data_IF_493767602613
#
_entry.id   IF_493767602613
#
_cell.length_a   1.000
_cell.length_b   1.000
_cell.length_c   1.000
_cell.angle_alpha   90.00
_cell.angle_beta   90.00
_cell.angle_gamma   90.00
#
_symmetry.space_group_name_H-M   'P 1'
#
loop_
_entity.id
_entity.type
_entity.pdbx_description
1 polymer ?
#
# COMPACT_ATOMS: atom_id res chain seq x y z
N UNK A 1 -22.78 13.97 45.75
CA UNK A 1 -23.25 13.76 44.32
C UNK A 1 -22.82 15.16 42.81
N UNK A 2 -22.50 16.09 43.46
CA UNK A 2 -21.89 17.38 42.05
C UNK A 2 -20.50 16.64 41.51
N UNK A 3 -19.38 16.22 42.43
CA UNK A 3 -18.36 15.36 42.03
C UNK A 3 -18.42 14.13 41.10
N UNK A 4 -19.20 13.32 41.57
CA UNK A 4 -20.06 12.60 40.00
C UNK A 4 -20.15 12.68 38.78
N UNK A 5 -21.06 13.78 38.69
CA UNK A 5 -21.71 14.30 37.47
C UNK A 5 -20.71 15.08 37.10
N UNK A 6 -19.72 16.06 37.37
CA UNK A 6 -18.50 16.22 37.07
C UNK A 6 -17.73 15.40 36.27
N UNK A 7 -17.42 14.37 37.05
CA UNK A 7 -16.57 13.56 36.67
C UNK A 7 -16.72 12.69 35.35
N UNK A 8 -18.24 12.46 35.14
CA UNK A 8 -18.75 11.49 34.25
C UNK A 8 -18.92 12.80 32.61
N UNK A 9 -19.08 14.24 33.06
CA UNK A 9 -19.05 14.82 32.07
C UNK A 9 -17.70 15.15 31.45
N UNK A 10 -16.63 15.44 32.54
CA UNK A 10 -15.15 14.93 31.90
C UNK A 10 -14.87 14.05 31.23
N UNK A 11 -15.14 12.96 31.57
CA UNK A 11 -14.78 11.59 30.90
C UNK A 11 -15.51 11.92 29.68
N UNK A 12 -16.81 12.04 29.39
CA UNK A 12 -17.49 12.18 28.27
C UNK A 12 -16.82 13.12 26.73
N UNK A 13 -16.77 14.08 27.50
CA UNK A 13 -15.61 15.27 26.57
C UNK A 13 -13.81 14.83 26.21
N UNK A 14 -13.77 14.24 27.12
CA UNK A 14 -12.25 13.10 26.81
C UNK A 14 -12.41 12.30 25.64
N UNK A 15 -13.25 11.48 25.51
CA UNK A 15 -14.04 10.06 24.39
C UNK A 15 -14.30 11.04 23.47
N UNK A 16 -14.60 12.10 23.45
CA UNK A 16 -15.24 12.83 22.55
C UNK A 16 -13.89 13.52 21.74
N UNK A 17 -13.03 14.02 22.28
CA UNK A 17 -11.65 14.53 21.83
C UNK A 17 -11.10 13.26 21.45
N UNK A 18 -10.72 12.10 21.92
CA UNK A 18 -10.30 11.01 21.47
C UNK A 18 -10.61 10.54 19.83
N UNK A 19 -12.06 10.30 20.24
CA UNK A 19 -12.55 9.44 18.44
C UNK A 19 -12.49 10.86 17.62
N UNK A 20 -12.26 12.45 17.96
CA UNK A 20 -11.77 13.37 16.86
C UNK A 20 -10.24 13.01 16.89
N UNK A 21 -9.53 13.24 17.65
CA UNK A 21 -8.42 13.27 17.41
C UNK A 21 -8.12 11.81 16.21
N UNK A 22 -8.51 10.64 16.49
CA UNK A 22 -8.16 9.45 15.97
C UNK A 22 -8.81 9.37 14.79
N UNK A 23 -9.54 9.81 14.10
CA UNK A 23 -10.26 10.51 12.87
C UNK A 23 -9.48 11.07 12.31
N UNK A 24 -8.94 12.56 12.62
CA UNK A 24 -7.81 13.03 12.22
C UNK A 24 -6.72 12.51 11.67
N UNK A 25 -6.17 11.68 12.49
CA UNK A 25 -5.00 10.85 12.43
C UNK A 25 -5.43 10.23 11.02
N UNK A 26 -6.79 9.10 10.84
CA UNK A 26 -7.06 8.53 10.39
C UNK A 26 -7.28 9.34 8.27
N UNK A 27 -7.75 10.22 8.73
CA UNK A 27 -7.85 11.39 7.45
C UNK A 27 -6.57 11.56 6.95
N UNK A 28 -5.63 11.81 7.86
CA UNK A 28 -4.00 12.64 7.59
C UNK A 28 -3.46 11.38 6.75
N UNK A 29 -3.57 10.03 7.49
CA UNK A 29 -2.58 8.91 7.37
C UNK A 29 -2.97 7.73 6.19
N UNK A 30 -4.04 7.81 6.19
CA UNK A 30 -4.93 6.91 5.60
C UNK A 30 -6.09 7.35 3.89
N UNK A 31 -5.38 6.80 3.06
CA UNK A 31 -6.28 6.61 1.47
C UNK A 31 -8.16 6.26 2.11
N UNK A 32 -8.94 7.35 1.70
CA UNK A 32 -10.66 7.16 2.15
C UNK A 32 -11.09 6.55 1.77
N UNK A 33 -10.82 5.61 0.34
CA UNK A 33 -11.29 4.82 -0.40
C UNK A 33 -10.59 2.80 -0.13
N UNK A 34 -9.03 3.01 0.26
CA UNK A 34 -9.14 1.73 0.15
C UNK A 34 -8.73 1.57 2.02
N UNK A 35 -8.42 2.07 2.70
CA UNK A 35 -8.05 2.45 3.83
C UNK A 35 -6.69 1.89 4.34
N UNK A 36 -5.89 1.81 3.23
CA UNK A 36 -4.28 1.71 3.18
C UNK A 36 -3.80 2.80 3.48
N UNK A 37 -2.46 3.08 4.18
CA UNK A 37 -1.68 4.36 4.42
C UNK A 37 -1.69 5.34 2.64
N UNK A 38 -1.83 6.16 2.97
CA UNK A 38 -1.93 7.59 1.76
C UNK A 38 -0.47 7.61 1.42
N UNK A 39 -0.31 8.13 0.62
CA UNK A 39 1.21 8.79 -0.07
C UNK A 39 2.13 9.83 0.77
N UNK A 40 1.15 10.49 1.53
CA UNK A 40 2.46 11.60 2.69
C UNK A 40 2.81 10.51 3.51
N UNK A 41 1.81 9.98 4.16
CA UNK A 41 2.34 8.95 5.08
C UNK A 41 3.47 8.22 4.92
N UNK A 42 3.34 7.08 4.20
CA UNK A 42 4.20 6.62 3.01
C UNK A 42 5.54 7.10 2.79
N UNK A 43 5.55 8.07 2.63
CA UNK A 43 6.83 8.92 2.52
C UNK A 43 7.48 9.34 3.58
N UNK A 44 6.96 9.55 4.58
CA UNK A 44 7.36 10.19 5.78
C UNK A 44 7.98 8.63 6.62
N UNK A 45 7.37 8.00 6.34
CA UNK A 45 7.88 6.15 7.06
C UNK A 45 8.87 6.33 6.21
N UNK A 46 8.96 6.15 4.69
CA UNK A 46 10.22 5.90 4.18
C UNK A 46 11.58 6.33 4.58
N UNK A 47 11.16 7.80 4.78
CA UNK A 47 12.40 8.83 5.53
C UNK A 47 13.59 7.89 6.54
N UNK A 48 12.68 7.42 7.74
CA UNK A 48 12.87 6.83 8.81
C UNK A 48 13.33 5.51 8.70
N UNK A 49 12.73 4.51 7.44
CA UNK A 49 14.09 3.31 6.81
C UNK A 49 14.73 3.60 6.06
N UNK A 50 15.10 4.80 5.58
CA UNK A 50 15.58 5.18 4.50
C UNK A 50 17.02 5.46 5.95
N UNK A 51 17.23 6.05 6.60
CA UNK A 51 17.84 6.02 7.81
C UNK A 51 18.36 5.02 8.64
N UNK A 52 17.48 4.06 8.48
CA UNK A 52 18.05 2.83 9.01
C UNK A 52 18.91 1.69 7.38
N UNK A 53 18.63 1.88 6.82
CA UNK A 53 19.04 1.19 5.45
C UNK A 53 20.43 1.75 5.37
N UNK A 54 20.84 3.09 5.47
CA UNK A 54 21.75 3.80 5.29
C UNK A 54 23.05 3.46 6.59
N UNK A 55 22.24 2.84 7.70
CA UNK A 55 23.07 1.91 8.06
C UNK A 55 23.67 0.43 8.69
N UNK A 56 23.29 0.36 7.22
CA UNK A 56 23.20 -1.18 6.96
C UNK A 56 22.06 -2.51 7.06
N UNK A 57 20.67 -1.82 6.91
CA UNK A 57 20.03 -2.50 7.48
C UNK A 57 19.24 -2.40 5.81
N UNK A 58 18.56 -3.73 5.36
CA UNK A 58 18.06 -3.95 4.12
C UNK A 58 16.86 -2.96 4.06
N UNK A 59 16.39 -3.08 2.43
CA UNK A 59 14.82 -2.43 2.42
C UNK A 59 14.86 -2.52 1.26
N UNK A 60 13.55 -2.93 0.68
CA UNK A 60 13.01 -3.16 -0.67
C UNK A 60 11.54 -2.28 -0.73
N UNK A 61 11.29 -2.12 -2.23
CA UNK A 61 9.87 -1.40 -2.57
C UNK A 61 9.47 -1.96 -3.45
N UNK A 62 8.66 -2.23 -3.77
CA UNK A 62 7.53 -3.26 -4.80
C UNK A 62 6.29 -1.95 -5.13
N UNK A 63 6.64 -1.87 -6.55
CA UNK A 63 5.24 -0.99 -7.36
C UNK A 63 4.49 -2.43 -7.40
N UNK A 64 3.28 -1.53 -7.41
CA UNK A 64 2.14 -2.37 -7.93
C UNK A 64 0.92 -1.63 -9.02
N UNK A 65 0.42 -2.09 -9.66
CA UNK A 65 -0.54 -1.68 -10.84
C UNK A 65 -1.76 -2.64 -11.30
N UNK A 66 -2.87 -2.30 -10.86
CA UNK A 66 -3.72 -3.13 -11.14
C UNK A 66 -3.69 -2.66 -13.00
N UNK A 67 -3.93 -4.21 -13.61
CA UNK A 67 -3.52 -4.47 -14.93
C UNK A 67 -4.79 -4.21 -15.88
N UNK A 68 -4.86 -3.01 -16.56
CA UNK A 68 -6.20 -2.41 -17.53
C UNK A 68 -7.58 -1.88 -17.05
N UNK A 69 -6.77 -1.32 -15.50
CA UNK A 69 -7.89 -0.89 -14.95
C UNK A 69 -8.79 0.17 -15.42
N UNK A 70 -8.56 1.16 -15.96
CA UNK A 70 -9.18 1.96 -17.00
C UNK A 70 -10.22 1.27 -17.75
N UNK A 71 -10.20 0.00 -18.83
CA UNK A 71 -10.96 -1.10 -19.08
C UNK A 71 -11.92 -1.61 -17.69
N UNK A 72 -11.56 -1.66 -16.72
CA UNK A 72 -12.41 -1.83 -15.79
C UNK A 72 -13.66 -0.73 -15.50
N UNK A 73 -13.32 0.54 -15.03
CA UNK A 73 -13.87 1.72 -15.41
C UNK A 73 -14.99 2.20 -16.48
N UNK A 74 -14.23 1.93 -17.38
CA UNK A 74 -15.43 1.77 -18.40
C UNK A 74 -16.20 1.35 -18.64
N UNK A 75 -15.91 -0.36 -18.45
CA UNK A 75 -16.89 -1.40 -18.23
C UNK A 75 -18.20 -1.31 -17.34
N UNK A 76 -17.57 -1.54 -15.93
CA UNK A 76 -18.59 -2.03 -15.06
C UNK A 76 -18.65 -0.78 -14.26
N UNK A 77 -18.21 0.47 -14.67
CA UNK A 77 -18.47 1.61 -13.90
C UNK A 77 -17.68 2.00 -12.18
N UNK A 78 -17.69 3.07 -12.40
CA UNK A 78 -16.52 3.74 -11.01
C UNK A 78 -17.07 3.07 -9.78
N UNK A 79 -18.08 2.84 -9.59
CA UNK A 79 -18.52 2.10 -8.18
C UNK A 79 -18.30 0.59 -8.30
N UNK A 80 -17.50 0.25 -9.53
CA UNK A 80 -17.50 -1.23 -9.41
C UNK A 80 -16.25 -0.92 -9.10
N UNK A 81 -15.54 -0.61 -9.95
CA UNK A 81 -13.85 -0.04 -10.06
C UNK A 81 -13.06 0.40 -8.03
N UNK A 82 -14.46 1.19 -7.66
CA UNK A 82 -14.12 1.13 -6.45
C UNK A 82 -14.23 -0.10 -5.29
N UNK A 83 -14.94 -0.84 -5.90
CA UNK A 83 -14.88 -1.94 -4.88
C UNK A 83 -13.61 -2.87 -5.17
N UNK A 84 -13.69 -2.91 -6.46
CA UNK A 84 -12.15 -3.88 -7.26
C UNK A 84 -10.54 -3.06 -6.40
N UNK A 85 -10.67 -1.62 -6.22
CA UNK A 85 -9.67 -1.37 -5.35
C UNK A 85 -9.49 -1.48 -3.91
N UNK A 86 -10.79 -1.50 -3.23
CA UNK A 86 -10.89 -2.11 -1.99
C UNK A 86 -10.40 -3.41 -1.77
N UNK A 87 -11.02 -3.93 -2.81
CA UNK A 87 -10.97 -5.60 -2.65
C UNK A 87 -8.78 -6.10 -3.05
N UNK A 88 -8.47 -5.83 -4.11
CA UNK A 88 -6.81 -4.78 -4.04
C UNK A 88 -6.05 -5.16 -3.09
N UNK A 89 -6.43 -3.92 -2.17
CA UNK A 89 -6.45 -3.40 -0.71
C UNK A 89 -5.79 -4.23 -0.02
N UNK A 90 -7.05 -4.76 0.34
CA UNK A 90 -7.20 -5.98 1.52
C UNK A 90 -6.53 -7.46 1.02
N UNK A 91 -6.58 -7.47 -0.16
CA UNK A 91 -5.10 -8.57 -0.59
C UNK A 91 -4.06 -8.14 -0.28
N UNK A 92 -3.51 -7.32 -0.69
CA UNK A 92 -2.07 -6.71 -0.58
C UNK A 92 -1.92 -6.27 0.92
N UNK A 93 -2.29 -6.06 1.88
CA UNK A 93 -2.51 -5.97 2.39
C UNK A 93 -2.21 -7.27 3.72
N UNK A 94 -3.25 -8.37 3.46
CA UNK A 94 -2.98 -9.49 4.15
C UNK A 94 -1.84 -10.37 3.53
N UNK A 95 -1.34 -10.47 2.04
CA UNK A 95 -0.64 -10.86 1.98
C UNK A 95 1.63 -10.09 2.46
N UNK A 96 1.40 -9.27 3.29
CA UNK A 96 2.86 -8.80 4.04
C UNK A 96 2.35 -8.65 5.59
N UNK A 97 3.76 -8.66 6.00
CA UNK A 97 3.73 -8.62 7.73
C UNK A 97 3.40 -7.49 7.89
N UNK A 98 3.08 -7.40 9.17
CA UNK A 98 2.12 -6.49 9.97
C UNK A 98 2.88 -5.55 10.33
N UNK A 99 4.70 -5.07 9.62
CA UNK A 99 5.83 -4.16 9.76
C UNK A 99 5.73 -3.61 8.26
N UNK A 100 5.45 -4.07 7.19
CA UNK A 100 5.71 -3.91 6.29
C UNK A 100 4.69 -2.80 6.13
N UNK A 101 4.75 -1.99 4.97
CA UNK A 101 3.69 -0.75 4.86
C UNK A 101 3.53 -0.90 3.63
N UNK A 102 1.78 -0.45 3.62
CA UNK A 102 0.88 -0.81 2.11
C UNK A 102 0.81 0.39 1.95
N UNK A 103 0.55 1.37 0.96
CA UNK A 103 0.03 2.54 0.84
C UNK A 103 -0.13 2.29 -0.43
N UNK A 104 -1.37 3.39 -0.91
CA UNK A 104 -2.09 3.75 -2.11
C UNK A 104 -1.36 5.40 -2.48
N UNK A 105 -0.95 5.06 -3.66
CA UNK A 105 0.21 6.41 -4.23
C UNK A 105 -1.24 6.87 -5.34
N UNK A 106 -1.86 6.44 -5.85
CA UNK A 106 -2.64 7.10 -6.80
C UNK A 106 -3.18 6.52 -7.85
N UNK A 107 -4.53 6.49 -8.26
CA UNK A 107 -5.52 5.70 -9.37
C UNK A 107 -5.11 4.64 -8.55
N UNK A 108 -4.93 3.91 -9.54
CA UNK A 108 -4.51 2.14 -9.08
C UNK A 108 -3.44 1.58 -9.11
N UNK A 109 -2.83 2.61 -8.60
CA UNK A 109 -1.08 2.13 -7.59
C UNK A 109 -1.18 2.13 -6.44
N UNK A 110 -0.33 1.42 -6.07
CA UNK A 110 -0.13 1.03 -4.67
C UNK A 110 1.40 0.86 -4.34
N UNK A 111 1.89 1.16 -3.37
CA UNK A 111 3.50 0.85 -2.78
C UNK A 111 3.71 0.09 -1.63
N UNK A 112 4.24 -0.85 -1.65
CA UNK A 112 4.68 -1.92 -0.74
C UNK A 112 6.16 -1.55 -0.04
N UNK A 113 6.41 -0.87 0.81
CA UNK A 113 7.89 -1.18 1.66
C UNK A 113 8.01 -2.03 2.71
N UNK A 114 8.95 -2.29 2.25
CA UNK A 114 9.56 -4.13 3.12
C UNK A 114 10.74 -3.54 3.77
N UNK A 115 10.57 -3.50 5.10
CA UNK A 115 11.51 -3.14 5.91
C UNK A 115 12.38 -4.55 6.11
N UNK A 116 13.97 -4.36 6.21
CA UNK A 116 14.54 -5.61 6.45
C UNK A 116 14.79 -7.00 5.34
N UNK A 117 14.29 -6.58 4.03
CA UNK A 117 14.15 -7.21 3.16
C UNK A 117 15.51 -7.13 2.04
N UNK A 118 15.64 -8.57 1.64
CA UNK A 118 16.24 -8.05 0.69
C UNK A 118 15.69 -8.37 -1.09
N UNK A 119 16.12 -8.22 -2.22
CA UNK A 119 15.65 -8.50 -3.33
C UNK A 119 15.16 -9.64 -3.46
N UNK A 120 15.70 -10.62 -3.19
CA UNK A 120 15.26 -12.30 -3.32
C UNK A 120 13.81 -12.53 -2.17
N UNK A 121 14.31 -12.02 -1.30
CA UNK A 121 12.89 -12.00 -0.28
C UNK A 121 11.35 -11.03 -0.78
N UNK A 122 11.79 -10.01 -1.01
CA UNK A 122 10.69 -9.32 -2.32
C UNK A 122 10.40 -9.38 -3.12
N UNK A 123 11.09 -10.26 -4.27
CA UNK A 123 10.80 -10.70 -5.06
C UNK A 123 9.23 -12.27 -4.74
N UNK A 124 10.08 -12.57 -3.46
CA UNK A 124 9.30 -14.20 -3.05
C UNK A 124 7.51 -13.35 -2.51
N UNK A 125 7.47 -12.04 -2.07
CA UNK A 125 6.62 -11.57 -1.46
C UNK A 125 5.92 -11.14 -2.60
N UNK A 126 6.23 -10.19 -3.80
CA UNK A 126 5.65 -9.72 -4.74
C UNK A 126 4.54 -11.03 -5.27
N UNK A 127 5.49 -11.98 -5.65
CA UNK A 127 4.74 -12.62 -6.35
C UNK A 127 3.74 -13.56 -5.46
N UNK A 128 4.26 -13.94 -4.17
CA UNK A 128 3.04 -14.29 -3.65
C UNK A 128 1.88 -12.84 -3.55
N UNK A 129 1.63 -11.97 -3.39
CA UNK A 129 0.98 -10.62 -3.79
C UNK A 129 0.06 -11.07 -4.82
N UNK A 130 0.79 -10.97 -5.79
CA UNK A 130 0.35 -11.45 -7.37
C UNK A 130 -0.54 -12.22 -7.65
N UNK A 131 -0.10 -13.33 -7.46
CA UNK A 131 -0.80 -14.80 -6.66
C UNK A 131 -2.33 -14.48 -6.10
N UNK A 132 -2.50 -13.89 -5.18
CA UNK A 132 -3.22 -13.97 -4.17
C UNK A 132 -4.27 -13.24 -4.98
N UNK A 133 -3.74 -11.87 -5.67
CA UNK A 133 -4.73 -10.97 -6.60
C UNK A 133 -5.45 -11.84 -7.79
N UNK A 134 -4.65 -12.40 -8.23
CA UNK A 134 -5.14 -12.98 -9.60
C UNK A 134 -6.08 -14.48 -9.20
N UNK A 135 -5.98 -15.02 -8.15
CA UNK A 135 -6.71 -16.07 -7.28
C UNK A 135 -7.75 -16.03 -6.70
N UNK A 136 -8.16 -14.28 -6.57
CA UNK A 136 -9.20 -14.12 -5.29
C UNK A 136 -10.28 -14.25 -6.19
N UNK A 137 -11.18 -14.44 -5.07
CA UNK A 137 -12.36 -15.51 -5.99
C UNK A 137 -13.38 -14.24 -6.28
N UNK A 138 -13.26 -12.85 -5.62
CA UNK A 138 -14.28 -11.60 -5.99
C UNK A 138 -13.22 -10.64 -7.28
N UNK A 139 -12.05 -11.15 -7.70
CA UNK A 139 -11.45 -10.40 -8.70
C UNK A 139 -11.50 -11.16 -9.67
N UNK A 140 -11.28 -12.32 -9.70
CA UNK A 140 -11.30 -13.53 -10.70
C UNK A 140 -12.27 -12.75 -12.11
N UNK A 141 -13.92 -12.65 -11.06
CA UNK A 141 -14.89 -12.10 -12.19
C UNK A 141 -14.83 -11.24 -13.25
N UNK A 142 -14.15 -10.49 -12.65
CA UNK A 142 -13.29 -9.02 -13.29
C UNK A 142 -12.26 -9.38 -14.07
N UNK A 143 -11.87 -10.76 -13.79
CA UNK A 143 -10.25 -10.99 -14.33
C UNK A 143 -9.04 -10.24 -14.18
N UNK A 144 -9.31 -9.66 -13.06
CA UNK A 144 -7.98 -8.44 -12.67
C UNK A 144 -6.72 -9.42 -12.16
N UNK A 145 -6.08 -8.33 -12.86
CA UNK A 145 -4.52 -9.09 -12.88
C UNK A 145 -3.78 -7.79 -11.95
N UNK A 146 -2.36 -8.27 -11.25
CA UNK A 146 -1.59 -6.84 -11.01
C UNK A 146 -0.46 -7.05 -12.10
N UNK A 147 0.55 -6.01 -12.28
CA UNK A 147 1.93 -6.00 -12.69
C UNK A 147 2.69 -5.56 -11.33
N UNK A 148 3.94 -5.81 -10.99
CA UNK A 148 4.62 -5.53 -10.04
C UNK A 148 6.10 -5.10 -10.39
N UNK A 149 6.63 -4.12 -9.88
CA UNK A 149 8.03 -4.08 -10.06
C UNK A 149 8.85 -3.64 -8.75
N UNK A 150 10.21 -4.59 -8.81
CA UNK A 150 10.56 -4.69 -7.34
C UNK A 150 12.04 -4.23 -7.62
N UNK A 151 12.58 -3.31 -6.24
CA UNK A 151 13.72 -2.71 -6.30
C UNK A 151 14.03 -2.81 -4.91
N UNK A 152 15.27 -2.69 -4.33
CA UNK A 152 16.22 -3.19 -3.43
C UNK A 152 17.15 -1.69 -3.28
N UNK A 153 16.97 -1.00 -1.76
CA UNK A 153 17.66 0.00 -1.83
C UNK A 153 19.20 -0.09 -1.87
N UNK A 154 19.77 0.87 -2.52
CA UNK A 154 21.40 0.98 -3.21
C UNK A 154 21.43 2.58 -2.26
N UNK A 155 23.23 2.00 -2.08
CA UNK A 155 23.89 3.05 -1.45
C UNK A 155 23.41 4.19 -2.01
N UNK A 156 23.04 5.77 -1.57
CA UNK A 156 22.68 6.86 -1.85
C UNK A 156 21.25 7.12 -2.54
N UNK A 157 20.75 6.34 -2.34
CA UNK A 157 19.02 5.76 -2.88
C UNK A 157 18.67 7.15 -1.86
N UNK A 158 17.36 7.78 -2.53
CA UNK A 158 16.24 8.29 -1.48
C UNK A 158 14.82 7.39 -2.57
N UNK A 159 13.98 8.09 -2.39
CA UNK A 159 12.56 7.61 -2.53
C UNK A 159 12.31 7.48 -4.17
N UNK A 160 12.33 8.52 -4.95
CA UNK A 160 12.60 8.93 -6.28
C UNK A 160 13.27 8.06 -6.84
N UNK A 161 14.58 7.83 -6.53
CA UNK A 161 15.88 6.69 -6.69
C UNK A 161 15.36 5.19 -7.07
N UNK A 162 15.01 4.56 -5.69
CA UNK A 162 14.62 3.67 -5.80
C UNK A 162 13.04 3.44 -6.20
N UNK A 163 11.87 3.78 -6.29
CA UNK A 163 10.79 4.19 -7.26
C UNK A 163 11.05 4.42 -8.39
N UNK A 164 12.27 5.27 -9.38
CA UNK A 164 12.23 5.11 -10.65
C UNK A 164 12.85 3.54 -11.41
N UNK A 165 13.42 2.70 -10.50
CA UNK A 165 14.11 1.52 -10.57
C UNK A 165 12.76 0.49 -10.43
N UNK A 166 11.87 0.32 -9.78
CA UNK A 166 10.66 0.09 -8.97
C UNK A 166 9.90 -0.17 -10.42
N UNK A 167 9.68 1.08 -10.53
CA UNK A 167 8.58 1.98 -12.11
C UNK A 167 9.15 1.18 -13.35
N UNK A 168 10.85 1.24 -13.69
CA UNK A 168 10.99 0.68 -15.37
C UNK A 168 11.35 -0.62 -15.08
N UNK A 169 11.52 -1.28 -13.37
CA UNK A 169 10.94 -2.94 -13.28
C UNK A 169 9.44 -3.40 -13.65
N UNK A 170 8.63 -2.48 -13.32
CA UNK A 170 6.86 -2.32 -13.22
C UNK A 170 6.66 -2.11 -14.88
N UNK A 171 7.03 -1.88 -15.73
CA UNK A 171 7.40 -0.96 -16.74
C UNK A 171 7.21 -2.14 -17.70
N UNK A 172 8.75 -2.93 -17.59
CA UNK A 172 9.05 -4.08 -18.30
C UNK A 172 7.79 -5.29 -17.73
N UNK A 173 7.51 -5.38 -16.61
CA UNK A 173 5.99 -6.15 -16.56
C UNK A 173 4.83 -6.23 -17.28
N UNK A 174 4.36 -5.14 -17.93
CA UNK A 174 3.22 -4.58 -18.37
C UNK A 174 3.55 -4.68 -20.13
N UNK A 175 5.06 -4.54 -20.43
CA UNK A 175 5.03 -4.89 -21.63
C UNK A 175 5.62 -5.77 -22.36
N UNK A 176 6.23 -6.79 -20.96
CA UNK A 176 6.06 -8.41 -21.09
C UNK A 176 4.82 -9.52 -21.22
N UNK A 177 3.92 -8.87 -21.53
CA UNK A 177 1.83 -9.66 -21.08
C UNK A 177 1.36 -9.30 -19.88
N UNK A 178 2.39 -8.17 -19.23
CA UNK A 178 1.31 -8.27 -17.62
C UNK A 178 1.27 -9.47 -16.73
N UNK A 179 0.47 -8.92 -15.29
CA UNK A 179 0.49 -10.25 -14.19
C UNK A 179 1.42 -10.80 -14.22
N UNK A 180 2.52 -10.27 -13.69
CA UNK A 180 3.70 -10.45 -13.49
C UNK A 180 5.15 -9.84 -12.85
N UNK A 181 5.53 -10.24 -12.07
CA UNK A 181 7.16 -9.38 -11.42
C UNK A 181 8.02 -9.73 -11.99
N UNK A 182 8.55 -8.16 -12.24
CA UNK A 182 10.07 -8.22 -13.08
C UNK A 182 10.68 -6.99 -11.82
N UNK A 183 12.05 -7.37 -11.75
CA UNK A 183 12.90 -6.80 -10.58
C UNK A 183 14.46 -5.76 -11.43
#
# INVERSE_FOLDING_TARGET
>A
MVEGEIGGELKGLLDKIQIGVNKLYHIATHDQKTGLYNHVFFKDVFVLELDKARRGKRLSLIVVDIDHFKKVNDTYGHLTADKILERVARVLEKEVRKYDIVARFGGEEFFIMLPSASLSVAKRIAERVRRAVFNDSHLKKYKISISLGVAEYRERDNLDRISKRADKALYRAKEGGRNRVCW
#
